data_IF_251783898112
#
_entry.id   IF_251783898112
#
_cell.length_a   1.000
_cell.length_b   1.000
_cell.length_c   1.000
_cell.angle_alpha   90.00
_cell.angle_beta   90.00
_cell.angle_gamma   90.00
#
_symmetry.space_group_name_H-M   'P 1'
#
loop_
_entity.id
_entity.type
_entity.pdbx_description
1 polymer ?
#
# COMPACT_ATOMS: atom_id res chain seq x y z
N UNK A 1 18.46 23.74 -3.65
CA UNK A 1 18.25 22.39 -3.37
C UNK A 1 17.64 21.82 -2.73
N UNK A 2 18.03 21.83 -1.24
CA UNK A 2 17.05 21.49 0.18
C UNK A 2 15.57 21.88 -0.07
N UNK A 3 15.51 23.18 -0.48
CA UNK A 3 13.62 23.31 -0.62
C UNK A 3 12.76 22.51 -1.73
N UNK A 4 13.68 21.69 -3.22
CA UNK A 4 13.09 21.05 -3.75
C UNK A 4 12.86 19.30 -3.24
N UNK A 5 14.19 18.92 -2.35
CA UNK A 5 13.91 17.61 -1.88
C UNK A 5 12.83 17.45 -0.40
N UNK A 6 12.38 18.86 -0.44
CA UNK A 6 11.39 19.09 1.18
C UNK A 6 10.08 18.76 -0.06
N UNK A 7 10.02 19.68 -0.66
CA UNK A 7 8.30 19.58 -1.77
C UNK A 7 8.21 18.58 -1.82
N UNK A 8 9.46 17.85 -3.00
CA UNK A 8 9.37 16.01 -3.16
C UNK A 8 8.76 15.22 -1.74
N UNK A 9 9.49 15.43 -0.58
CA UNK A 9 9.37 14.53 -0.04
C UNK A 9 7.77 14.32 0.60
N UNK A 10 7.41 15.83 0.75
CA UNK A 10 5.76 16.15 1.47
C UNK A 10 5.05 15.55 0.53
N UNK A 11 5.10 16.36 -0.52
CA UNK A 11 3.98 15.62 -1.57
C UNK A 11 4.29 14.00 -1.87
N UNK A 12 5.12 13.34 -1.98
CA UNK A 12 5.23 12.61 -2.33
C UNK A 12 4.55 11.42 -0.52
N UNK A 13 4.81 11.76 0.49
CA UNK A 13 4.50 11.41 1.52
C UNK A 13 2.44 11.41 1.49
N UNK A 14 2.67 12.54 1.19
CA UNK A 14 0.77 12.93 0.92
C UNK A 14 -0.14 11.82 0.55
N UNK A 15 0.68 11.56 -1.17
CA UNK A 15 -0.04 10.66 -1.79
C UNK A 15 -0.15 9.46 -1.06
N UNK A 16 0.76 9.00 -0.05
CA UNK A 16 0.49 8.00 0.46
C UNK A 16 -0.94 8.06 1.45
N UNK A 17 -1.00 8.66 2.24
CA UNK A 17 -1.84 9.53 3.24
C UNK A 17 -2.99 9.69 2.63
N UNK A 18 -2.88 10.38 1.18
CA UNK A 18 -4.60 10.19 0.26
C UNK A 18 -4.99 8.68 0.03
N UNK A 19 -4.04 8.27 -0.74
CA UNK A 19 -4.49 6.49 -0.20
C UNK A 19 -5.46 5.84 0.45
N UNK A 20 -4.40 5.94 1.79
CA UNK A 20 -5.17 5.31 3.30
C UNK A 20 -6.31 6.62 3.45
N UNK A 21 -6.94 7.81 3.12
CA UNK A 21 -8.12 8.37 3.39
C UNK A 21 -9.12 8.21 2.26
N UNK A 22 -8.75 7.47 1.16
CA UNK A 22 -9.45 7.12 0.20
C UNK A 22 -9.79 5.76 0.43
N UNK A 23 -9.19 4.95 0.74
CA UNK A 23 -9.39 3.74 0.89
C UNK A 23 -10.24 3.10 2.02
N UNK A 24 -9.98 3.96 3.44
CA UNK A 24 -10.78 4.42 4.38
C UNK A 24 -12.37 5.02 3.87
N UNK A 25 -12.56 6.38 3.04
CA UNK A 25 -13.51 6.19 2.91
C UNK A 25 -14.65 5.60 2.03
N UNK A 26 -13.92 4.63 0.84
CA UNK A 26 -14.31 3.44 0.20
C UNK A 26 -15.21 2.50 0.94
N UNK A 27 -14.08 1.78 1.81
CA UNK A 27 -14.72 0.60 2.93
C UNK A 27 -15.27 1.17 3.87
N UNK A 28 -15.32 2.62 4.27
CA UNK A 28 -16.33 2.58 5.15
C UNK A 28 -18.07 1.58 5.51
N UNK A 29 -18.41 1.57 4.32
CA UNK A 29 -19.88 1.52 4.03
C UNK A 29 -19.67 -0.48 4.36
N UNK A 30 -18.70 -1.28 4.02
CA UNK A 30 -18.82 -2.40 3.85
C UNK A 30 -18.82 -3.15 5.67
N UNK A 31 -19.37 -4.31 5.31
CA UNK A 31 -19.42 -5.08 6.64
C UNK A 31 -17.69 -5.91 6.83
N UNK A 32 -17.25 -6.85 7.49
CA UNK A 32 -16.02 -7.72 7.37
C UNK A 32 -16.30 -8.87 6.34
N UNK A 33 -17.76 -9.12 6.51
CA UNK A 33 -18.02 -10.26 5.54
C UNK A 33 -17.50 -9.57 3.59
N UNK A 34 -18.35 -8.70 3.37
CA UNK A 34 -18.10 -7.96 2.08
C UNK A 34 -16.86 -7.84 2.07
N UNK A 35 -15.54 -7.36 3.03
CA UNK A 35 -14.68 -6.97 2.95
C UNK A 35 -13.83 -8.31 2.10
N UNK A 36 -14.04 -9.56 2.55
CA UNK A 36 -13.57 -10.95 1.92
C UNK A 36 -13.95 -11.68 1.01
N UNK A 37 -15.40 -10.79 0.73
CA UNK A 37 -16.41 -11.57 -0.44
C UNK A 37 -15.69 -11.08 -1.97
N UNK A 38 -15.61 -12.13 -2.55
CA UNK A 38 -15.50 -11.74 -4.19
C UNK A 38 -16.39 -11.45 -4.91
N UNK A 39 -16.60 -10.65 -5.75
CA UNK A 39 -18.21 -10.48 -6.24
C UNK A 39 -17.99 -11.21 -7.57
N UNK A 40 -16.80 -12.00 -8.20
CA UNK A 40 -16.33 -12.06 -9.63
C UNK A 40 -15.83 -13.15 -9.55
N UNK A 41 -16.02 -13.86 -10.79
CA UNK A 41 -15.38 -15.43 -10.86
C UNK A 41 -13.54 -15.28 -11.24
N UNK A 42 -12.96 -14.25 -11.17
CA UNK A 42 -11.56 -13.52 -11.20
C UNK A 42 -11.39 -12.61 -9.85
N UNK A 43 -10.48 -12.47 -9.66
CA UNK A 43 -9.52 -11.77 -9.22
C UNK A 43 -9.45 -11.75 -7.49
N UNK A 44 -9.52 -10.51 -6.80
CA UNK A 44 -9.21 -11.15 -5.24
C UNK A 44 -10.15 -9.94 -4.56
N UNK A 45 -10.78 -10.75 -3.54
CA UNK A 45 -11.49 -9.72 -2.41
C UNK A 45 -10.37 -8.06 -1.95
N UNK A 46 -11.84 -7.78 -1.21
CA UNK A 46 -10.60 -6.01 -0.95
C UNK A 46 -9.91 -6.35 0.50
N UNK A 47 -10.07 -7.53 1.17
CA UNK A 47 -9.34 -7.90 1.88
C UNK A 47 -8.21 -8.38 1.37
N UNK A 48 -7.97 -9.19 0.18
CA UNK A 48 -6.64 -9.80 -0.14
C UNK A 48 -5.91 -8.64 -1.04
N UNK A 49 -6.92 -7.51 -1.60
CA UNK A 49 -6.31 -6.88 -2.24
C UNK A 49 -5.49 -5.28 -1.05
N UNK A 50 -5.82 -5.33 0.03
CA UNK A 50 -5.34 -4.75 1.34
C UNK A 50 -4.39 -5.49 2.02
N UNK A 51 -4.22 -6.62 1.86
CA UNK A 51 -2.96 -7.67 2.41
C UNK A 51 -1.84 -7.41 1.35
N UNK A 52 -2.31 -7.58 0.11
CA UNK A 52 -1.68 -7.32 -0.79
C UNK A 52 -0.35 -6.00 -0.64
N UNK A 53 -0.99 -4.43 -0.63
CA UNK A 53 -0.63 -3.58 -0.47
C UNK A 53 0.21 -3.56 0.50
N UNK A 54 -0.31 -3.68 2.10
CA UNK A 54 0.46 -3.38 2.92
C UNK A 54 1.66 -4.40 3.02
N UNK A 55 1.48 -5.84 2.49
CA UNK A 55 2.77 -6.66 2.23
C UNK A 55 3.75 -6.12 1.76
N UNK A 56 3.37 -5.84 0.99
CA UNK A 56 4.19 -4.60 -0.93
C UNK A 56 4.98 -3.82 -0.11
N UNK A 57 3.94 -2.52 0.58
CA UNK A 57 5.12 -1.11 1.29
C UNK A 57 5.65 -2.06 2.51
N UNK A 58 5.83 -3.15 3.44
CA UNK A 58 6.55 -3.58 4.61
C UNK A 58 7.56 -4.21 4.02
N UNK A 59 7.40 -5.24 2.26
CA UNK A 59 8.22 -5.41 2.27
C UNK A 59 9.88 -4.32 1.22
N UNK A 60 9.00 -3.97 0.58
CA UNK A 60 9.69 -2.91 -0.38
C UNK A 60 10.53 -1.51 -0.03
N UNK A 61 9.48 -1.13 1.25
CA UNK A 61 9.83 -0.12 1.75
C UNK A 61 10.43 -0.25 2.99
N UNK A 62 9.51 -1.06 4.16
CA UNK A 62 10.07 -1.59 5.24
C UNK A 62 11.24 -2.43 5.18
N UNK A 63 11.14 -3.49 4.88
CA UNK A 63 12.22 -4.53 4.83
C UNK A 63 13.65 -3.79 4.10
N UNK A 64 13.66 -2.94 3.21
CA UNK A 64 14.96 -2.43 1.88
C UNK A 64 15.53 -1.48 2.46
N UNK A 65 14.11 -0.59 2.69
CA UNK A 65 14.65 1.22 3.00
C UNK A 65 15.10 1.13 4.96
N UNK A 66 14.12 0.89 5.28
CA UNK A 66 13.99 1.23 6.81
C UNK A 66 14.86 0.05 7.91
N UNK A 67 14.81 -1.32 7.05
CA UNK A 67 15.66 -2.41 7.60
C UNK A 67 14.71 -2.77 8.99
N UNK A 68 13.79 -3.01 8.21
CA UNK A 68 12.38 -3.64 9.20
C UNK A 68 12.56 -5.21 9.15
N UNK A 69 12.79 -6.13 10.29
CA UNK A 69 12.60 -7.91 9.90
C UNK A 69 10.90 -7.84 9.13
N UNK A 70 10.95 -7.42 8.28
CA UNK A 70 9.89 -7.80 8.00
C UNK A 70 10.47 -9.33 6.82
N UNK A 71 9.62 -10.36 6.75
CA UNK A 71 9.88 -11.25 6.09
C UNK A 71 8.31 -11.44 4.89
N UNK A 72 8.02 -11.11 3.53
CA UNK A 72 7.23 -11.47 3.31
C UNK A 72 6.66 -12.74 2.70
N UNK A 73 5.12 -13.07 3.26
CA UNK A 73 4.77 -14.40 2.29
C UNK A 73 3.57 -13.99 1.19
N UNK A 74 3.78 -13.64 -0.14
CA UNK A 74 3.51 -12.67 -0.92
C UNK A 74 1.92 -13.93 -1.48
N UNK A 75 2.30 -15.29 -1.36
CA UNK A 75 1.06 -16.44 -1.89
C UNK A 75 -0.07 -16.01 -0.29
N UNK A 76 0.30 -15.89 0.71
CA UNK A 76 -0.78 -16.01 1.79
C UNK A 76 -1.44 -14.40 1.38
N UNK A 77 -1.06 -13.05 1.05
CA UNK A 77 -1.85 -12.41 0.91
C UNK A 77 -3.29 -12.72 -0.53
N UNK A 78 -2.61 -13.30 -0.60
CA UNK A 78 -4.25 -14.07 -1.66
C UNK A 78 -5.28 -15.59 -1.32
N UNK A 79 -4.38 -15.86 -0.45
CA UNK A 79 -4.90 -17.58 0.04
C UNK A 79 -5.10 -17.54 1.46
N UNK A 80 -5.59 -15.73 2.37
CA UNK A 80 -5.48 -15.73 3.26
C UNK A 80 -7.08 -16.31 3.49
N UNK A 81 -7.44 -17.29 4.44
CA UNK A 81 -9.12 -17.87 4.53
C UNK A 81 -9.00 -17.50 6.18
N UNK A 82 -8.62 -16.57 6.89
CA UNK A 82 -8.77 -16.19 8.18
C UNK A 82 -9.91 -14.92 8.60
N UNK A 83 -10.23 -14.40 7.51
CA UNK A 83 -11.03 -13.12 7.42
C UNK A 83 -11.13 -12.37 8.57
N UNK A 84 -10.08 -12.01 9.04
CA UNK A 84 -9.64 -10.87 10.10
C UNK A 84 -11.03 -9.74 10.28
N UNK A 85 -11.35 -9.38 10.96
CA UNK A 85 -11.87 -7.73 11.43
C UNK A 85 -11.53 -7.58 10.33
N UNK A 86 -12.28 -6.14 9.38
CA UNK A 86 -12.33 -5.26 8.79
C UNK A 86 -11.20 -4.13 9.52
N UNK A 87 -11.49 -4.17 11.13
CA UNK A 87 -10.43 -2.45 11.79
C UNK A 87 -9.24 -3.15 11.46
N UNK A 88 -8.81 -4.78 11.93
CA UNK A 88 -7.32 -5.37 11.86
C UNK A 88 -7.00 -4.98 10.48
N UNK A 89 -7.71 -5.30 9.28
CA UNK A 89 -6.79 -5.52 7.99
C UNK A 89 -6.69 -4.05 7.89
N UNK A 90 -7.56 -2.91 8.10
CA UNK A 90 -7.42 -1.48 8.07
C UNK A 90 -5.88 -1.09 8.88
N UNK A 91 -6.08 -1.71 10.27
CA UNK A 91 -4.65 -0.56 11.41
C UNK A 91 -3.88 -1.53 10.71
N UNK A 92 -3.50 -2.39 10.56
CA UNK A 92 -2.39 -3.55 9.48
C UNK A 92 -1.63 -2.46 8.08
N UNK A 93 -2.76 -2.17 7.47
CA UNK A 93 -2.89 -1.14 5.96
C UNK A 93 -1.76 0.05 6.67
N UNK A 94 -2.53 0.66 7.54
CA UNK A 94 -2.21 2.08 8.17
C UNK A 94 -0.85 2.23 8.79
N UNK A 95 -0.79 1.27 9.89
CA UNK A 95 1.00 0.86 10.43
C UNK A 95 1.75 1.38 9.01
N UNK A 96 1.48 0.48 7.98
CA UNK A 96 2.52 0.39 6.91
C UNK A 96 2.49 1.54 5.90
N UNK A 97 1.75 2.79 6.13
CA UNK A 97 1.28 3.75 5.10
C UNK A 97 2.02 5.06 6.09
N UNK A 98 1.88 4.87 7.41
CA UNK A 98 2.26 5.35 8.78
C UNK A 98 3.92 5.46 8.27
N UNK A 99 4.42 4.16 8.09
CA UNK A 99 5.99 3.83 8.12
C UNK A 99 6.15 4.37 6.74
N UNK A 100 5.55 4.34 5.53
CA UNK A 100 6.17 4.89 4.64
C UNK A 100 6.02 6.35 4.53
N UNK A 101 5.07 6.82 4.92
CA UNK A 101 4.94 8.36 5.41
C UNK A 101 6.04 9.22 6.44
N UNK A 102 6.08 8.48 7.01
CA UNK A 102 7.40 8.74 8.15
C UNK A 102 8.80 8.60 7.03
N UNK A 103 8.88 7.27 6.45
CA UNK A 103 10.43 7.27 6.30
C UNK A 103 10.99 8.39 4.73
N UNK A 104 9.51 8.48 3.80
CA UNK A 104 9.65 9.98 3.08
C UNK A 104 9.93 10.90 3.56
N UNK A 105 9.69 11.26 4.80
CA UNK A 105 9.79 13.09 5.31
C UNK A 105 11.42 12.86 5.52
N UNK A 106 12.25 11.91 6.38
CA UNK A 106 12.98 11.82 6.64
C UNK A 106 14.24 11.89 5.64
N UNK A 107 13.67 11.40 4.33
CA UNK A 107 14.85 11.67 3.43
C UNK A 107 15.60 12.64 2.66
N UNK A 108 16.64 13.32 2.78
CA UNK A 108 17.58 14.33 2.14
C UNK A 108 17.41 13.91 0.96
N UNK A 109 18.12 14.89 -0.28
CA UNK A 109 18.60 15.01 -1.49
C UNK A 109 19.16 13.41 -1.62
N UNK A 110 20.09 13.41 -1.08
CA UNK A 110 21.22 12.74 -1.22
C UNK A 110 20.42 10.96 -0.99
N UNK A 111 19.63 10.85 0.06
CA UNK A 111 19.10 9.88 0.66
C UNK A 111 18.16 8.82 -0.69
N UNK A 112 17.50 10.21 -1.08
CA UNK A 112 16.61 9.87 -2.52
C UNK A 112 17.04 8.99 -3.80
N UNK A 113 17.99 9.35 -3.99
CA UNK A 113 18.86 9.14 -5.02
C UNK A 113 20.09 8.13 -4.28
N UNK A 114 19.88 7.49 -3.29
CA UNK A 114 20.60 6.14 -2.77
C UNK A 114 20.28 5.16 -3.29
N UNK A 115 21.63 4.11 -3.67
CA UNK A 115 21.23 3.21 -4.49
C UNK A 115 19.74 1.90 -3.77
N UNK A 116 18.66 1.62 -4.33
CA UNK A 116 17.92 1.07 -4.09
C UNK A 116 18.16 -0.70 -4.66
N UNK A 117 17.77 -1.53 -4.13
CA UNK A 117 17.81 -3.05 -4.99
C UNK A 117 16.84 -3.94 -3.94
N UNK A 118 16.22 -4.38 -5.12
CA UNK A 118 15.61 -5.64 -5.35
C UNK A 118 15.56 -6.57 -6.46
N UNK A 119 15.71 -7.62 -6.62
CA UNK A 119 15.87 -8.38 -7.78
C UNK A 119 14.03 -8.53 -8.08
N UNK A 120 13.71 -8.07 -8.17
CA UNK A 120 11.73 -8.45 -7.78
C UNK A 120 11.52 -7.20 -8.25
N UNK A 121 12.07 -5.89 -8.37
CA UNK A 121 11.91 -4.47 -8.87
C UNK A 121 13.27 -4.40 -9.66
N UNK A 122 14.03 -4.28 -10.43
CA UNK A 122 14.91 -4.35 -11.08
C UNK A 122 14.67 -2.45 -12.19
N UNK A 123 13.57 -2.58 -12.56
CA UNK A 123 13.52 -0.72 -13.10
C UNK A 123 13.35 0.35 -11.66
N UNK A 124 13.96 -0.17 -10.18
CA UNK A 124 13.93 1.01 -9.90
C UNK A 124 15.25 1.17 -9.33
N UNK A 125 16.08 1.93 -9.54
CA UNK A 125 17.74 1.86 -9.06
C UNK A 125 18.08 2.73 -8.13
N UNK A 126 17.22 3.70 -7.93
CA UNK A 126 17.29 4.46 -6.59
C UNK A 126 15.85 4.53 -5.52
N UNK A 127 16.02 5.00 -4.22
CA UNK A 127 15.23 5.11 -3.04
C UNK A 127 13.98 5.82 -3.83
N UNK A 128 14.17 7.12 -4.50
CA UNK A 128 13.17 7.47 -5.14
C UNK A 128 11.89 7.04 -6.28
N UNK A 129 12.66 6.41 -7.26
CA UNK A 129 12.18 5.19 -8.24
C UNK A 129 11.67 4.09 -7.13
N UNK A 130 11.98 3.90 -6.06
CA UNK A 130 10.91 2.66 -5.03
C UNK A 130 10.24 3.30 -4.18
N UNK A 131 9.78 4.32 -3.75
CA UNK A 131 8.69 5.51 -3.22
C UNK A 131 7.72 5.48 -4.32
N UNK A 132 8.06 6.04 -5.38
CA UNK A 132 7.21 6.51 -6.34
C UNK A 132 6.53 5.14 -7.32
N UNK A 133 7.06 4.11 -7.42
CA UNK A 133 6.76 2.95 -7.91
C UNK A 133 5.75 2.03 -6.87
N UNK A 134 6.02 2.12 -5.48
CA UNK A 134 5.02 2.00 -4.43
C UNK A 134 3.44 2.46 -4.45
N UNK A 135 3.66 3.75 -4.99
CA UNK A 135 2.77 4.94 -4.91
C UNK A 135 1.63 4.61 -5.54
N UNK A 136 2.36 4.33 -7.20
CA UNK A 136 2.09 4.05 -8.30
C UNK A 136 0.89 2.97 -8.03
N UNK A 137 1.73 1.44 -7.66
CA UNK A 137 0.91 0.26 -7.07
C UNK A 137 0.18 0.43 -6.74
N UNK A 138 0.28 0.95 -5.38
CA UNK A 138 -0.89 1.32 -4.07
C UNK A 138 -2.14 1.97 -5.05
N UNK A 139 -2.03 3.02 -5.56
CA UNK A 139 -3.35 3.93 -6.29
C UNK A 139 -4.11 2.77 -7.25
N UNK A 140 -2.90 2.18 -7.75
CA UNK A 140 -3.77 0.73 -8.85
C UNK A 140 -4.72 0.04 -8.14
N UNK A 141 -3.92 -0.60 -7.14
CA UNK A 141 -4.76 -1.44 -6.40
C UNK A 141 -6.67 -0.30 -5.32
N UNK A 142 -6.40 1.01 -5.48
CA UNK A 142 -7.70 1.62 -4.81
C UNK A 142 -8.23 1.58 -6.38
N UNK A 143 -7.83 1.85 -7.21
CA UNK A 143 -8.69 1.77 -8.03
C UNK A 143 -9.90 0.71 -8.39
N UNK A 144 -9.15 -0.67 -8.06
CA UNK A 144 -9.92 -2.09 -7.87
C UNK A 144 -10.99 -2.26 -6.90
N UNK A 145 -10.14 -1.53 -5.47
CA UNK A 145 -10.84 -1.47 -4.35
C UNK A 145 -12.01 -0.64 -4.47
N UNK A 146 -12.39 0.22 -5.11
CA UNK A 146 -13.76 1.00 -5.33
C UNK A 146 -14.54 0.35 -6.17
N UNK A 147 -13.95 -0.09 -7.32
CA UNK A 147 -15.03 -1.34 -8.27
C UNK A 147 -15.69 -1.70 -7.35
N UNK A 148 -14.93 -2.83 -6.68
CA UNK A 148 -15.22 -3.81 -5.86
C UNK A 148 -16.17 -3.88 -4.59
N UNK A 149 -16.05 -2.38 -4.08
CA UNK A 149 -16.79 -1.43 -3.31
C UNK A 149 -18.49 -1.23 -4.05
N UNK A 150 -18.74 -0.79 -5.27
CA UNK A 150 -19.32 -0.67 -6.04
C UNK A 150 -19.96 -1.04 -6.50
N UNK A 151 -19.60 -2.32 -6.96
CA UNK A 151 -20.24 -4.23 -6.74
C UNK A 151 -20.80 -4.45 -5.97
N UNK A 152 -20.66 -4.73 -4.67
CA UNK A 152 -20.71 -5.21 -3.25
C UNK A 152 -22.08 -4.45 -2.76
N UNK A 153 -22.07 -2.62 -2.94
CA UNK A 153 -23.05 -2.40 -2.38
C UNK A 153 -24.14 -1.69 -3.31
N UNK A 154 -24.54 -2.06 -4.49
CA UNK A 154 -25.03 -2.20 -5.62
C UNK A 154 -26.25 -2.69 -5.38
N UNK A 155 -27.75 -1.35 -5.05
CA UNK A 155 -28.39 -2.19 -4.68
C UNK A 155 -29.11 -2.51 -5.90
N UNK A 156 -29.85 -3.83 -5.97
CA UNK A 156 -30.66 -4.81 -6.59
C UNK A 156 -31.74 -4.02 -7.39
#
# INVERSE_FOLDING_TARGET
MPELAQSVTSTLASYYEEVRDSIHGWVAPISTEQLWTNPYPYGNSIGHLLLHVTGNLNHYIGARIVGTRYVRNRPLEFTDTSRRPKEQVLNDFDRAIDMVATTIRKQSAQDLVAPYSDETQPDCPDRFSAFTRMAAHAYHHTGQIIYLVKELTKAD
#
